data_IF_904290210250
#
_entry.id   IF_904290210250
#
_cell.length_a   1.000
_cell.length_b   1.000
_cell.length_c   1.000
_cell.angle_alpha   90.00
_cell.angle_beta   90.00
_cell.angle_gamma   90.00
#
_symmetry.space_group_name_H-M   'P 1'
#
loop_
_entity.id
_entity.type
_entity.pdbx_description
1 polymer ?
#
# COMPACT_ATOMS: atom_id res chain seq x y z
N UNK A 1 4.95 4.16 53.23
CA UNK A 1 4.16 5.06 53.66
C UNK A 1 4.14 6.16 53.34
N UNK A 2 3.19 6.60 52.03
CA UNK A 2 1.87 7.56 51.69
C UNK A 2 1.04 7.03 50.84
N UNK A 3 -0.02 7.44 51.47
CA UNK A 3 -1.38 7.23 51.51
C UNK A 3 -2.17 8.67 50.59
N UNK A 4 -3.17 7.94 49.54
CA UNK A 4 -4.28 9.09 49.78
C UNK A 4 -4.14 9.31 47.67
N UNK A 5 -5.59 9.51 47.20
CA UNK A 5 -7.12 9.20 47.45
C UNK A 5 -7.97 8.90 46.24
N UNK A 6 -8.22 7.99 46.07
CA UNK A 6 -9.71 8.29 45.59
C UNK A 6 -10.35 9.65 44.69
N UNK A 7 -11.17 9.58 43.33
CA UNK A 7 -12.17 10.54 43.08
C UNK A 7 -12.62 9.97 41.71
N UNK A 8 -13.63 9.15 41.61
CA UNK A 8 -14.93 9.45 40.56
C UNK A 8 -15.90 9.61 40.72
N UNK A 9 -16.62 9.96 40.09
CA UNK A 9 -17.52 10.00 38.99
C UNK A 9 -17.78 11.54 38.42
N UNK A 10 -18.52 11.58 36.75
CA UNK A 10 -19.66 12.31 36.79
C UNK A 10 -20.17 11.92 35.08
N UNK A 11 -21.51 11.45 35.46
CA UNK A 11 -22.36 11.09 34.39
C UNK A 11 -23.49 12.17 33.84
N UNK A 12 -23.83 12.22 32.79
CA UNK A 12 -24.09 13.71 32.25
C UNK A 12 -25.53 12.90 31.14
N UNK A 13 -26.50 12.92 32.32
CA UNK A 13 -28.00 12.63 31.75
C UNK A 13 -28.16 13.97 30.88
N UNK A 14 -29.13 13.48 30.04
CA UNK A 14 -29.58 14.56 28.96
C UNK A 14 -30.55 13.78 28.32
N UNK A 15 -32.14 14.65 28.85
CA UNK A 15 -33.77 14.86 28.78
C UNK A 15 -34.11 14.82 26.96
N UNK A 16 -34.93 13.77 27.33
CA UNK A 16 -36.63 13.26 26.69
C UNK A 16 -37.01 14.97 26.40
N UNK A 17 -37.22 14.49 24.63
CA UNK A 17 -38.70 14.98 24.30
C UNK A 17 -39.07 16.31 23.56
N UNK A 18 -39.24 16.46 22.01
CA UNK A 18 -40.55 16.88 21.65
C UNK A 18 -40.74 16.10 20.35
N UNK A 19 -42.54 16.17 20.37
CA UNK A 19 -43.35 15.60 19.56
C UNK A 19 -43.07 16.83 18.48
N UNK A 20 -43.49 16.39 16.87
CA UNK A 20 -44.22 17.47 15.70
C UNK A 20 -44.21 16.65 14.30
N UNK A 21 -45.48 16.66 14.85
CA UNK A 21 -46.59 16.11 13.77
C UNK A 21 -46.27 16.95 11.96
N UNK A 22 -44.98 16.56 11.64
CA UNK A 22 -45.02 17.03 10.11
C UNK A 22 -45.35 16.16 8.86
N UNK A 23 -45.93 16.64 8.05
CA UNK A 23 -47.03 15.66 7.22
C UNK A 23 -45.43 15.14 5.91
N UNK A 24 -45.39 14.41 5.49
CA UNK A 24 -44.83 13.87 4.28
C UNK A 24 -44.87 14.57 3.09
N UNK A 25 -44.36 15.61 3.01
CA UNK A 25 -44.30 15.90 1.45
C UNK A 25 -43.06 15.05 0.83
N UNK A 26 -43.76 14.81 -0.06
CA UNK A 26 -42.75 13.25 -1.33
C UNK A 26 -41.39 14.75 -1.71
N UNK A 27 -40.42 14.28 -1.64
CA UNK A 27 -39.13 14.46 -2.10
C UNK A 27 -39.19 13.64 -3.28
N UNK A 28 -38.90 15.14 -4.83
CA UNK A 28 -38.55 13.98 -5.69
C UNK A 28 -36.84 13.51 -5.36
N UNK A 29 -37.07 11.97 -6.22
CA UNK A 29 -36.41 11.43 -6.17
C UNK A 29 -35.24 11.73 -6.96
N UNK A 30 -34.59 12.11 -6.27
CA UNK A 30 -32.68 12.59 -7.14
C UNK A 30 -32.08 11.12 -7.16
N UNK A 31 -32.19 9.97 -7.21
CA UNK A 31 -31.34 9.08 -6.93
C UNK A 31 -30.56 9.22 -8.15
N UNK A 32 -30.07 10.11 -8.48
CA UNK A 32 -28.41 10.20 -9.54
C UNK A 32 -27.39 10.08 -8.05
N UNK A 33 -27.38 9.07 -7.79
CA UNK A 33 -25.96 8.84 -7.11
C UNK A 33 -25.19 9.01 -8.44
N UNK A 34 -24.63 10.18 -8.42
CA UNK A 34 -23.08 10.43 -9.00
C UNK A 34 -22.20 9.68 -8.53
N UNK A 35 -21.94 8.71 -8.83
CA UNK A 35 -20.48 7.95 -9.09
C UNK A 35 -19.69 8.70 -8.98
N UNK A 36 -19.26 9.43 -8.33
CA UNK A 36 -17.92 10.30 -8.59
C UNK A 36 -17.08 9.32 -8.47
N UNK A 37 -16.76 8.85 -9.79
CA UNK A 37 -15.42 7.78 -9.40
C UNK A 37 -14.43 8.71 -8.66
N UNK A 38 -13.42 7.93 -8.06
CA UNK A 38 -12.53 8.33 -7.82
C UNK A 38 -11.20 9.30 -8.80
N UNK A 39 -10.84 10.27 -8.51
CA UNK A 39 -10.35 11.40 -8.70
C UNK A 39 -8.69 10.82 -9.28
N UNK A 40 -8.45 11.00 -10.31
CA UNK A 40 -6.46 10.88 -11.01
C UNK A 40 -5.81 11.41 -9.46
N UNK A 41 -5.76 12.54 -8.66
CA UNK A 41 -5.31 12.61 -7.48
C UNK A 41 -5.42 11.74 -6.48
N UNK A 42 -6.74 10.83 -6.26
CA UNK A 42 -6.21 10.26 -5.38
C UNK A 42 -5.77 8.55 -5.88
N UNK A 43 -5.69 8.47 -7.02
CA UNK A 43 -4.80 7.54 -7.20
C UNK A 43 -3.69 7.91 -7.49
N UNK A 44 -3.14 8.85 -7.73
CA UNK A 44 -1.35 9.67 -7.44
C UNK A 44 -1.14 9.21 -6.24
N UNK A 45 -1.83 9.96 -5.35
CA UNK A 45 -1.88 9.71 -4.13
C UNK A 45 -1.20 8.14 -3.17
N UNK A 46 -1.90 7.08 -3.59
CA UNK A 46 -1.50 6.08 -3.51
C UNK A 46 -0.42 5.49 -4.22
N UNK A 47 0.10 5.73 -5.36
CA UNK A 47 1.24 5.49 -6.56
C UNK A 47 1.94 6.76 -5.41
N UNK A 48 1.97 7.56 -4.84
CA UNK A 48 3.00 8.39 -4.18
C UNK A 48 3.47 8.00 -3.08
N UNK A 49 2.51 7.23 -2.30
CA UNK A 49 2.71 6.78 -0.65
C UNK A 49 3.65 5.74 -1.06
N UNK A 50 3.10 4.34 -2.37
CA UNK A 50 4.01 3.20 -2.31
C UNK A 50 4.98 3.57 -2.64
N UNK A 51 5.45 4.55 -3.99
CA UNK A 51 6.83 4.83 -4.82
C UNK A 51 8.17 5.35 -3.53
N UNK A 52 7.76 5.38 -2.44
CA UNK A 52 8.32 6.08 -1.46
C UNK A 52 8.79 5.27 -0.44
N UNK A 53 8.09 3.85 0.25
CA UNK A 53 8.43 2.90 0.42
C UNK A 53 9.41 2.14 -0.14
N UNK A 54 8.95 2.09 -1.92
CA UNK A 54 10.02 1.34 -2.78
C UNK A 54 11.58 2.02 -3.29
N UNK A 55 11.61 3.38 -3.23
CA UNK A 55 12.86 3.95 -3.29
C UNK A 55 13.65 4.19 -2.30
N UNK A 56 13.12 4.49 -1.08
CA UNK A 56 13.91 4.09 -0.03
C UNK A 56 14.38 2.83 0.50
N UNK A 57 13.90 1.82 0.32
CA UNK A 57 14.37 0.21 0.03
C UNK A 57 15.35 0.27 -1.10
N UNK A 58 15.36 0.75 -2.47
CA UNK A 58 16.32 1.18 -3.28
C UNK A 58 17.47 1.48 -3.07
N UNK A 59 17.16 2.44 -2.41
CA UNK A 59 18.53 3.42 -1.95
C UNK A 59 19.32 2.79 -0.47
N UNK A 60 18.50 1.92 0.41
CA UNK A 60 18.99 1.45 1.37
C UNK A 60 20.46 -0.25 0.64
N UNK A 61 19.33 -0.46 -0.31
CA UNK A 61 19.71 -1.33 -1.46
C UNK A 61 21.57 -1.39 -1.46
N UNK A 62 21.49 -0.54 -2.14
CA UNK A 62 22.52 0.61 -3.00
C UNK A 62 24.08 0.99 -1.92
N UNK A 63 23.22 1.69 -1.07
CA UNK A 63 24.24 2.34 -0.13
C UNK A 63 24.85 1.05 0.80
N UNK A 64 24.29 -0.11 0.94
CA UNK A 64 24.32 -1.00 2.16
C UNK A 64 25.32 -1.79 0.48
N UNK A 65 25.62 -1.49 -0.57
CA UNK A 65 26.26 -2.35 -1.08
C UNK A 65 25.81 -3.56 -1.94
N UNK A 66 24.22 -3.84 -1.85
CA UNK A 66 24.02 -5.36 -1.13
C UNK A 66 23.41 -5.97 -3.22
N UNK A 67 23.89 -6.92 -3.34
CA UNK A 67 24.32 -7.48 -4.72
C UNK A 67 23.41 -9.23 -4.54
N UNK A 68 23.30 -9.74 -5.64
CA UNK A 68 22.96 -11.27 -5.37
C UNK A 68 24.38 -11.92 -4.66
N UNK A 69 25.88 -11.44 -5.40
CA UNK A 69 26.54 -12.30 -4.76
C UNK A 69 26.59 -11.78 -3.39
N UNK A 70 26.73 -10.63 -2.51
CA UNK A 70 26.61 -10.70 -1.17
C UNK A 70 25.66 -11.15 -0.63
N UNK A 71 24.25 -11.32 -0.94
CA UNK A 71 23.50 -12.20 -0.48
C UNK A 71 23.99 -13.95 -0.33
N UNK A 72 24.24 -14.46 -1.63
CA UNK A 72 25.19 -15.55 -1.53
C UNK A 72 26.40 -16.04 -0.54
N UNK A 73 26.79 -14.81 -0.42
CA UNK A 73 27.49 -15.08 0.23
C UNK A 73 27.42 -15.16 1.96
N UNK A 74 26.07 -14.68 2.15
CA UNK A 74 25.19 -14.61 3.62
C UNK A 74 25.83 -13.14 4.32
N UNK A 75 25.75 -12.17 3.44
CA UNK A 75 25.65 -11.22 4.45
C UNK A 75 24.43 -10.81 4.85
N UNK A 76 24.61 -10.52 6.11
CA UNK A 76 23.53 -10.42 7.47
C UNK A 76 22.99 -9.00 6.76
N UNK A 77 23.68 -7.78 6.53
CA UNK A 77 22.39 -6.44 5.85
C UNK A 77 22.05 -7.02 4.74
N UNK A 78 22.38 -7.60 3.91
CA UNK A 78 21.94 -7.38 2.13
C UNK A 78 20.74 -9.15 2.68
N UNK A 79 20.89 -10.18 3.36
CA UNK A 79 19.59 -10.52 3.72
C UNK A 79 18.17 -10.20 4.41
N UNK A 80 18.87 -9.14 5.40
CA UNK A 80 17.99 -8.58 6.22
C UNK A 80 17.24 -7.33 5.31
N UNK A 81 17.97 -6.72 4.44
CA UNK A 81 17.04 -6.26 3.26
C UNK A 81 16.30 -6.86 2.05
N UNK A 82 16.75 -7.93 2.15
CA UNK A 82 16.17 -8.78 1.28
C UNK A 82 14.24 -9.03 2.08
N UNK A 83 14.29 -9.23 3.20
CA UNK A 83 13.29 -9.56 4.08
C UNK A 83 12.26 -8.14 4.01
N UNK A 84 12.94 -6.93 4.48
CA UNK A 84 12.51 -5.79 4.29
C UNK A 84 11.95 -5.82 2.81
N UNK A 85 12.70 -6.28 1.96
CA UNK A 85 11.87 -5.59 0.66
C UNK A 85 10.57 -6.72 -0.04
N UNK A 86 11.01 -7.83 0.41
CA UNK A 86 9.68 -8.65 0.39
C UNK A 86 8.48 -8.50 1.09
N UNK A 87 8.29 -7.71 1.85
CA UNK A 87 7.52 -6.94 2.50
C UNK A 87 7.12 -5.25 2.25
N UNK A 88 7.91 -4.49 1.86
CA UNK A 88 7.58 -3.80 0.77
C UNK A 88 6.84 -4.19 -0.15
N UNK A 89 7.10 -4.82 -1.17
CA UNK A 89 6.89 -5.17 -2.44
C UNK A 89 5.55 -5.66 -2.49
N UNK A 90 4.70 -6.89 -1.36
CA UNK A 90 3.46 -7.30 -0.84
C UNK A 90 2.85 -5.94 -0.28
N UNK A 91 3.33 -5.33 0.55
CA UNK A 91 2.49 -3.85 0.77
C UNK A 91 2.60 -2.77 -0.15
N UNK A 92 3.20 -2.77 -1.27
CA UNK A 92 2.93 -2.22 -2.59
C UNK A 92 1.84 -2.91 -3.50
N UNK A 93 2.14 -4.29 -3.87
CA UNK A 93 0.49 -5.12 -4.22
C UNK A 93 -0.86 -4.68 -3.50
N UNK A 94 -0.96 -4.75 -2.51
CA UNK A 94 -1.69 -4.57 -1.29
C UNK A 94 -2.79 -3.01 -1.32
N UNK A 95 -1.52 -2.36 -1.21
CA UNK A 95 -1.77 -1.39 -1.53
C UNK A 95 -2.68 -0.28 -3.06
N UNK A 96 -1.83 -1.06 -4.19
CA UNK A 96 -2.71 -1.01 -5.23
C UNK A 96 -3.91 -1.65 -5.81
N UNK A 97 -4.06 -3.32 -5.25
CA UNK A 97 -5.49 -3.78 -5.55
C UNK A 97 -6.06 -3.51 -4.48
N UNK A 98 -5.66 -2.70 -3.13
CA UNK A 98 -6.44 -2.64 -2.56
C UNK A 98 -7.59 -1.63 -2.65
N UNK A 99 -6.95 -0.05 -3.65
CA UNK A 99 -7.76 1.08 -4.20
C UNK A 99 -8.92 0.20 -5.29
N UNK A 100 -8.70 -0.31 -6.05
CA UNK A 100 -9.66 -0.73 -6.75
C UNK A 100 -10.44 -2.17 -6.70
N UNK A 101 -9.95 -2.84 -5.31
CA UNK A 101 -10.74 -3.84 -5.10
C UNK A 101 -12.25 -3.55 -4.09
N UNK A 102 -13.40 -3.73 -4.42
CA UNK A 102 -14.43 -3.54 -3.62
C UNK A 102 -14.80 -4.45 -2.59
N UNK A 103 -15.00 -3.75 -1.42
CA UNK A 103 -15.35 -4.56 -0.32
C UNK A 103 -14.22 -4.40 1.16
N UNK A 104 -12.79 -3.80 0.24
CA UNK A 104 -11.69 -3.59 1.18
C UNK A 104 -12.40 -2.47 2.12
N UNK A 105 -11.11 -2.13 2.96
CA UNK A 105 -10.88 -0.80 3.77
C UNK A 105 -10.10 0.59 2.72
N UNK A 106 -9.45 0.06 1.73
CA UNK A 106 -8.66 0.99 0.95
C UNK A 106 -9.40 0.77 -0.40
N UNK A 107 -10.23 0.71 -0.66
CA UNK A 107 -11.11 0.52 -1.73
C UNK A 107 -11.53 1.97 -2.00
N UNK A 108 -10.82 2.77 -3.43
CA UNK A 108 -11.27 4.15 -3.81
C UNK A 108 -12.24 4.25 -5.01
N UNK A 109 -12.28 2.89 -5.78
CA UNK A 109 -12.94 3.53 -6.55
C UNK A 109 -12.04 2.79 -7.78
N UNK A 110 -12.79 2.38 -9.26
CA UNK A 110 -12.10 1.93 -10.42
C UNK A 110 -11.31 3.61 -10.64
N UNK A 111 -10.14 2.95 -11.63
CA UNK A 111 -9.42 4.54 -12.16
C UNK A 111 -9.82 5.03 -13.20
N UNK A 112 -10.05 6.37 -13.46
CA UNK A 112 -10.37 7.12 -14.66
C UNK A 112 -9.77 6.52 -15.53
N UNK A 113 -10.89 6.91 -16.88
CA UNK A 113 -9.94 6.34 -18.19
C UNK A 113 -9.19 6.69 -18.19
N UNK A 114 -8.53 8.01 -18.23
CA UNK A 114 -7.23 8.66 -18.75
C UNK A 114 -5.94 7.99 -18.01
N UNK A 115 -6.27 7.36 -16.77
CA UNK A 115 -4.76 6.56 -15.94
C UNK A 115 -5.09 4.96 -15.60
N UNK A 116 -5.80 4.48 -16.65
CA UNK A 116 -6.81 2.88 -16.21
C UNK A 116 -5.33 2.35 -17.05
N UNK A 117 -4.68 2.72 -17.67
CA UNK A 117 -3.59 1.85 -18.54
C UNK A 117 -2.40 2.06 -17.84
N UNK A 118 -1.98 3.19 -17.25
CA UNK A 118 -1.03 3.47 -16.01
C UNK A 118 -1.14 2.91 -14.90
N UNK A 119 -2.22 3.13 -14.58
CA UNK A 119 -2.69 1.95 -12.94
C UNK A 119 -2.41 0.58 -13.45
N UNK A 120 -3.12 -0.07 -14.54
CA UNK A 120 -3.41 -1.34 -14.79
C UNK A 120 -1.78 -1.98 -14.95
N UNK A 121 -1.17 -0.98 -15.68
CA UNK A 121 0.70 -1.54 -16.22
C UNK A 121 1.41 -1.56 -14.26
N UNK A 122 1.02 -0.56 -13.66
CA UNK A 122 1.73 -0.56 -12.20
C UNK A 122 0.44 -1.74 -11.63
N UNK A 123 -0.40 -1.76 -10.90
CA UNK A 123 -0.60 -3.19 -10.68
C UNK A 123 0.01 -4.35 -11.05
N UNK A 124 0.24 -4.61 -12.15
CA UNK A 124 0.92 -5.29 -12.75
C UNK A 124 2.56 -5.54 -12.43
N UNK A 125 2.59 -4.91 -11.92
CA UNK A 125 4.10 -4.89 -11.72
C UNK A 125 4.75 -5.23 -10.52
N UNK A 126 3.52 -4.25 -9.75
CA UNK A 126 3.61 -4.48 -8.19
C UNK A 126 3.35 -6.14 -7.94
N UNK A 127 2.55 -6.58 -8.48
CA UNK A 127 1.95 -8.07 -8.58
C UNK A 127 3.45 -8.97 -8.50
N UNK A 128 4.06 -8.73 -9.94
CA UNK A 128 5.19 -9.44 -10.20
C UNK A 128 6.13 -9.24 -8.71
N UNK A 129 6.90 -7.62 -8.26
CA UNK A 129 7.57 -7.70 -7.49
C UNK A 129 7.17 -8.68 -5.89
N UNK A 130 5.89 -8.59 -5.78
CA UNK A 130 5.09 -9.10 -4.63
C UNK A 130 5.83 -10.63 -4.69
N UNK A 131 5.16 -11.48 -6.08
CA UNK A 131 5.51 -12.66 -5.87
C UNK A 131 7.07 -13.47 -6.04
N UNK A 132 8.02 -12.54 -6.77
CA UNK A 132 9.33 -12.39 -6.91
C UNK A 132 9.69 -12.44 -5.24
N UNK A 133 9.26 -11.46 -4.81
CA UNK A 133 9.60 -11.29 -3.08
C UNK A 133 9.07 -12.80 -2.22
N UNK A 134 7.79 -12.80 -2.44
CA UNK A 134 7.80 -14.34 -1.93
C UNK A 134 8.27 -15.58 -2.57
N UNK A 135 8.75 -15.28 -3.74
CA UNK A 135 9.87 -16.25 -4.11
C UNK A 135 11.64 -16.53 -3.54
N UNK A 136 11.52 -15.52 -2.58
CA UNK A 136 12.76 -15.69 -1.89
C UNK A 136 13.17 -16.53 -1.21
N UNK A 137 14.20 -17.51 -0.65
CA UNK A 137 14.26 -18.20 0.08
C UNK A 137 14.89 -17.72 1.62
N UNK A 138 14.10 -17.66 2.38
CA UNK A 138 14.64 -17.58 4.10
C UNK A 138 16.13 -17.49 4.43
N UNK A 139 16.90 -18.83 3.79
CA UNK A 139 18.50 -18.73 3.86
C UNK A 139 18.73 -18.55 2.30
N UNK A 140 19.68 -18.02 1.90
CA UNK A 140 20.36 -17.94 0.40
C UNK A 140 21.74 -18.78 0.54
N UNK A 141 21.90 -19.00 1.64
CA UNK A 141 23.27 -20.04 1.83
C UNK A 141 22.81 -21.32 1.19
N UNK A 142 21.65 -21.87 1.21
CA UNK A 142 21.15 -22.86 1.24
C UNK A 142 20.96 -22.80 0.53
N UNK A 143 20.46 -22.36 -0.50
CA UNK A 143 19.82 -22.37 -2.15
C UNK A 143 20.54 -22.05 -3.26
N UNK A 144 20.67 -22.98 -4.24
CA UNK A 144 21.72 -22.64 -5.29
C UNK A 144 20.91 -22.18 -6.46
N UNK A 145 19.40 -21.63 -5.95
CA UNK A 145 19.02 -20.58 -7.21
C UNK A 145 18.79 -19.53 -6.59
N UNK A 146 19.41 -19.09 -5.36
CA UNK A 146 19.06 -17.80 -4.63
C UNK A 146 19.57 -16.23 -5.56
N UNK A 147 20.80 -16.23 -6.12
CA UNK A 147 21.56 -15.70 -6.93
C UNK A 147 20.12 -14.99 -7.62
N UNK A 148 19.90 -16.47 -8.53
CA UNK A 148 18.39 -15.82 -9.58
C UNK A 148 17.28 -15.65 -9.23
N UNK A 149 16.80 -15.44 -8.20
CA UNK A 149 15.77 -15.70 -7.15
C UNK A 149 15.63 -13.67 -6.64
N UNK A 150 16.85 -13.23 -6.07
CA UNK A 150 17.30 -11.97 -5.44
C UNK A 150 17.68 -11.44 -7.06
N UNK A 151 18.26 -11.77 -7.70
CA UNK A 151 18.35 -10.88 -9.24
C UNK A 151 16.70 -10.57 -9.91
N UNK A 152 15.79 -11.20 -9.61
CA UNK A 152 14.63 -11.61 -10.25
C UNK A 152 14.02 -10.68 -9.28
N UNK A 153 13.50 -10.61 -7.54
CA UNK A 153 13.13 -9.57 -7.22
C UNK A 153 13.91 -8.12 -7.27
N UNK A 154 15.17 -7.96 -7.29
CA UNK A 154 15.63 -6.82 -7.59
C UNK A 154 15.55 -5.78 -8.73
N UNK A 155 15.44 -6.67 -9.44
CA UNK A 155 14.87 -6.20 -10.95
C UNK A 155 13.50 -5.94 -11.42
N UNK A 156 12.59 -6.74 -10.56
CA UNK A 156 10.92 -6.38 -10.37
C UNK A 156 10.76 -5.30 -8.91
N UNK A 157 11.32 -4.62 -8.38
CA UNK A 157 11.63 -3.77 -7.43
C UNK A 157 11.85 -2.09 -8.23
N UNK A 158 13.23 -2.77 -9.11
CA UNK A 158 13.50 -1.65 -10.13
C UNK A 158 12.39 -0.98 -11.25
N UNK A 159 11.63 -2.26 -11.90
CA UNK A 159 10.67 -2.15 -12.94
C UNK A 159 9.47 -1.48 -11.81
N UNK A 160 9.33 -1.95 -10.69
CA UNK A 160 8.64 -1.06 -10.08
C UNK A 160 8.19 0.41 -10.14
N UNK A 161 9.37 0.70 -9.97
CA UNK A 161 10.22 2.22 -9.65
C UNK A 161 9.72 2.78 -11.09
N UNK A 162 9.92 2.10 -12.07
CA UNK A 162 9.97 2.38 -13.35
C UNK A 162 8.76 3.18 -14.09
N UNK A 163 7.59 2.22 -13.05
CA UNK A 163 6.28 2.28 -13.10
C UNK A 163 5.97 3.52 -12.55
N UNK A 164 5.93 4.32 -11.38
CA UNK A 164 6.39 5.13 -10.37
C UNK A 164 6.44 6.33 -11.05
N UNK A 165 7.92 6.43 -11.53
CA UNK A 165 7.65 7.05 -12.51
C UNK A 165 6.91 7.88 -13.86
N UNK A 166 6.22 6.97 -14.40
CA UNK A 166 5.48 7.28 -15.28
C UNK A 166 4.14 7.82 -14.92
N UNK A 167 4.12 8.54 -13.34
CA UNK A 167 2.98 9.17 -12.83
C UNK A 167 3.43 10.69 -12.31
N UNK A 168 4.83 10.68 -12.81
CA UNK A 168 5.24 12.00 -12.11
C UNK A 168 3.97 13.40 -12.55
N UNK A 169 3.73 13.16 -13.85
CA UNK A 169 3.14 14.38 -14.72
C UNK A 169 1.20 14.57 -13.87
N UNK A 170 0.91 13.27 -12.66
CA UNK A 170 -0.16 13.32 -12.15
C UNK A 170 0.48 14.04 -10.16
N UNK A 171 1.13 13.60 -9.94
CA UNK A 171 2.40 13.88 -8.59
C UNK A 171 2.12 15.35 -8.60
#
# INVERSE_FOLDING_TARGET
MHASVLAAPTALILLLSACSSGEPASVPSTNEVQTSGASVQQFASVIAESRGDVDDWLADWHEATCSTLATESGDPTCQALLLGGGLTAETAKLKIEGATKPGVPAYIGEPPEEIAIIWGATEKVAVAAADAGEALPDDCSADSECVKKVFAFVTAMEDLQSKYDAWEPYM
#
